data_IF_108920508466
#
_entry.id   IF_108920508466
#
_cell.length_a   1.000
_cell.length_b   1.000
_cell.length_c   1.000
_cell.angle_alpha   90.00
_cell.angle_beta   90.00
_cell.angle_gamma   90.00
#
_symmetry.space_group_name_H-M   'P 1'
#
loop_
_entity.id
_entity.type
_entity.pdbx_description
1 polymer ?
#
# COMPACT_ATOMS: atom_id res chain seq x y z
N UNK A 1 -22.92 15.38 17.11
CA UNK A 1 -21.79 15.61 16.86
C UNK A 1 -21.44 15.63 15.21
N UNK A 2 -21.82 16.40 14.12
CA UNK A 2 -22.07 16.28 12.93
C UNK A 2 -20.57 15.64 12.44
N UNK A 3 -20.73 13.97 11.67
CA UNK A 3 -19.48 13.23 11.34
C UNK A 3 -18.93 13.93 10.10
N UNK A 4 -17.70 14.57 9.42
CA UNK A 4 -16.81 14.82 8.53
C UNK A 4 -17.26 13.64 7.38
N UNK A 5 -17.93 13.35 5.86
CA UNK A 5 -17.46 12.33 5.23
C UNK A 5 -16.20 12.89 4.62
N UNK A 6 -16.05 11.62 3.62
CA UNK A 6 -14.86 11.48 2.44
C UNK A 6 -14.62 12.76 1.75
N UNK A 7 -16.00 13.07 1.25
CA UNK A 7 -16.23 14.45 0.37
C UNK A 7 -16.39 15.58 1.02
N UNK A 8 -16.61 15.99 2.00
CA UNK A 8 -16.43 17.20 2.62
C UNK A 8 -15.32 17.01 3.34
N UNK A 9 -14.13 16.19 3.45
CA UNK A 9 -12.76 16.20 4.07
C UNK A 9 -12.32 16.61 3.01
N UNK A 10 -12.12 16.14 1.13
CA UNK A 10 -11.80 16.23 0.04
C UNK A 10 -11.90 18.08 -0.02
N UNK A 11 -13.36 17.95 -0.25
CA UNK A 11 -13.47 19.42 -0.37
C UNK A 11 -12.81 20.40 0.46
N UNK A 12 -12.84 20.36 1.75
CA UNK A 12 -12.41 21.39 2.63
C UNK A 12 -10.48 21.39 2.16
N UNK A 13 -10.64 20.19 1.93
CA UNK A 13 -8.93 20.30 1.65
C UNK A 13 -8.21 20.97 0.39
N UNK A 14 -9.07 20.55 -0.75
CA UNK A 14 -8.90 21.61 -1.54
C UNK A 14 -9.28 23.09 -1.94
N UNK A 15 -10.24 23.83 -0.12
CA UNK A 15 -10.03 24.96 -0.30
C UNK A 15 -8.93 25.27 0.35
N UNK A 16 -8.12 24.89 1.07
CA UNK A 16 -7.15 25.26 2.51
C UNK A 16 -5.44 24.93 1.10
N UNK A 17 -5.44 23.66 0.89
CA UNK A 17 -4.29 23.77 0.34
C UNK A 17 -4.10 24.46 -1.50
N UNK A 18 -5.12 24.54 -1.92
CA UNK A 18 -5.36 24.45 -3.50
C UNK A 18 -4.39 23.36 -4.23
N UNK A 19 -3.91 22.64 -4.19
CA UNK A 19 -3.57 21.17 -4.62
C UNK A 19 -3.75 19.92 -4.94
N UNK A 20 -5.25 19.78 -4.59
CA UNK A 20 -6.55 19.07 -5.15
C UNK A 20 -7.22 19.38 -6.15
N UNK A 21 -7.08 19.51 -7.36
CA UNK A 21 -7.63 19.52 -8.52
C UNK A 21 -8.99 18.69 -8.31
N UNK A 22 -10.49 19.76 -9.01
CA UNK A 22 -11.42 18.75 -9.10
C UNK A 22 -11.68 17.34 -9.26
N UNK A 23 -10.83 17.19 -10.27
CA UNK A 23 -10.48 15.88 -10.83
C UNK A 23 -9.85 14.76 -10.60
N UNK A 24 -9.10 15.28 -9.31
CA UNK A 24 -7.84 14.25 -8.36
C UNK A 24 -9.16 13.84 -7.38
N UNK A 25 -9.81 14.82 -7.49
CA UNK A 25 -11.07 14.95 -5.76
C UNK A 25 -11.82 13.67 -6.56
N UNK A 26 -12.35 13.90 -7.38
CA UNK A 26 -13.50 13.12 -8.25
C UNK A 26 -12.84 11.57 -8.27
N UNK A 27 -11.95 11.39 -8.98
CA UNK A 27 -10.91 10.01 -8.77
C UNK A 27 -10.54 9.53 -7.51
N UNK A 28 -10.22 10.39 -6.66
CA UNK A 28 -10.67 9.38 -5.14
C UNK A 28 -11.48 9.00 -4.27
N UNK A 29 -12.82 9.72 -5.07
CA UNK A 29 -14.33 9.53 -4.45
C UNK A 29 -14.54 8.47 -5.28
N UNK A 30 -14.28 8.10 -6.57
CA UNK A 30 -14.40 6.78 -7.60
C UNK A 30 -13.51 5.79 -6.83
N UNK A 31 -12.39 5.94 -6.95
CA UNK A 31 -11.74 4.67 -5.97
C UNK A 31 -11.98 3.84 -4.61
N UNK A 32 -12.32 5.25 -3.70
CA UNK A 32 -12.72 5.14 -2.75
C UNK A 32 -14.49 4.12 -2.85
N UNK A 33 -15.10 4.41 -4.42
CA UNK A 33 -16.45 3.62 -4.28
C UNK A 33 -16.19 2.17 -4.38
N UNK A 34 -15.10 2.07 -5.37
CA UNK A 34 -14.97 0.99 -6.15
C UNK A 34 -14.74 -0.12 -4.63
N UNK A 35 -13.77 0.65 -3.38
CA UNK A 35 -13.02 -0.02 -1.96
C UNK A 35 -14.63 -0.64 -1.73
N UNK A 36 -15.91 0.25 -1.73
CA UNK A 36 -16.92 -0.32 -1.09
C UNK A 36 -17.81 -1.53 -1.46
N UNK A 37 -17.46 -1.40 -2.75
CA UNK A 37 -18.14 -2.56 -3.25
C UNK A 37 -16.92 -3.90 -2.97
N UNK A 38 -15.65 -3.78 -3.29
CA UNK A 38 -14.31 -4.93 -2.93
C UNK A 38 -14.92 -5.57 -1.63
N UNK A 39 -15.48 -4.65 -0.44
CA UNK A 39 -16.13 -4.87 0.99
C UNK A 39 -16.95 -5.23 0.89
N UNK A 40 -17.97 -5.31 0.07
CA UNK A 40 -19.26 -5.81 0.01
C UNK A 40 -18.88 -7.59 -0.46
N UNK A 41 -18.22 -7.64 -1.44
CA UNK A 41 -17.95 -8.72 -1.93
C UNK A 41 -16.85 -9.57 -1.00
N UNK A 42 -16.25 -9.06 -0.40
CA UNK A 42 -15.02 -9.71 0.62
C UNK A 42 -16.48 -10.37 1.83
N UNK A 43 -17.02 -9.05 1.78
CA UNK A 43 -18.02 -9.26 3.34
C UNK A 43 -19.18 -10.49 3.09
N UNK A 44 -19.15 -11.17 1.93
CA UNK A 44 -20.04 -12.38 1.69
C UNK A 44 -18.98 -13.28 1.48
N UNK A 45 -18.12 -13.56 1.70
CA UNK A 45 -17.34 -14.75 1.44
C UNK A 45 -18.29 -16.11 0.77
N UNK A 46 -17.94 -17.23 1.83
CA UNK A 46 -18.46 -18.22 0.97
C UNK A 46 -19.99 -18.03 0.59
N UNK A 47 -20.87 -17.36 1.12
CA UNK A 47 -22.27 -16.82 0.70
C UNK A 47 -21.88 -16.27 -0.81
N UNK A 48 -21.15 -15.75 -1.05
CA UNK A 48 -20.94 -15.23 -2.40
C UNK A 48 -20.52 -15.90 -3.50
N UNK A 49 -19.69 -17.04 -3.20
CA UNK A 49 -19.01 -17.63 -4.19
C UNK A 49 -17.65 -17.34 -4.56
N UNK A 50 -17.51 -16.10 -3.71
CA UNK A 50 -16.18 -15.78 -4.11
C UNK A 50 -14.84 -16.37 -3.53
N UNK A 51 -14.77 -17.09 -2.70
CA UNK A 51 -13.73 -18.13 -1.75
C UNK A 51 -12.50 -18.95 -3.24
N UNK A 52 -11.86 -19.05 -2.97
CA UNK A 52 -11.15 -20.39 -3.67
C UNK A 52 -10.12 -19.54 -4.86
N UNK A 53 -9.48 -20.67 -5.48
CA UNK A 53 -8.65 -20.32 -6.77
C UNK A 53 -9.66 -20.13 -7.92
N UNK A 54 -9.04 -18.68 -8.74
CA UNK A 54 -9.80 -18.61 -10.35
C UNK A 54 -9.77 -19.95 -10.97
N UNK A 55 -8.18 -20.80 -10.69
CA UNK A 55 -8.29 -21.53 -11.86
C UNK A 55 -7.31 -21.00 -12.79
N UNK A 56 -6.50 -19.63 -12.64
CA UNK A 56 -5.41 -19.16 -12.99
C UNK A 56 -4.26 -18.57 -12.26
N UNK A 57 -3.51 -18.36 -13.00
CA UNK A 57 -1.82 -17.95 -12.16
C UNK A 57 -1.91 -16.40 -13.06
N UNK A 58 -1.48 -15.67 -11.89
CA UNK A 58 -1.15 -14.15 -11.98
C UNK A 58 -0.06 -14.31 -13.20
N UNK A 59 0.45 -12.50 -14.02
CA UNK A 59 1.77 -12.72 -14.68
C UNK A 59 3.22 -13.14 -14.23
N UNK A 60 2.97 -13.21 -12.72
CA UNK A 60 3.88 -13.72 -11.76
C UNK A 60 4.26 -15.13 -11.39
N UNK A 61 3.12 -15.68 -11.99
CA UNK A 61 3.06 -17.47 -11.68
C UNK A 61 2.29 -17.56 -10.37
N UNK A 62 1.73 -16.48 -9.50
CA UNK A 62 1.05 -16.31 -8.25
C UNK A 62 -0.50 -17.01 -8.34
N UNK A 63 -0.90 -17.93 -7.97
CA UNK A 63 -2.63 -18.77 -7.82
C UNK A 63 -3.44 -17.46 -7.72
N UNK A 64 -3.83 -17.19 -8.51
CA UNK A 64 -4.46 -16.28 -8.05
C UNK A 64 -6.54 -16.61 -7.36
N UNK A 65 -6.72 -15.66 -7.09
CA UNK A 65 -7.95 -15.69 -6.52
C UNK A 65 -8.97 -15.10 -6.95
N UNK A 66 -10.27 -15.89 -6.87
CA UNK A 66 -11.29 -15.41 -7.49
C UNK A 66 -11.79 -14.05 -6.69
N UNK A 67 -11.27 -13.66 -5.79
CA UNK A 67 -11.68 -12.56 -5.38
C UNK A 67 -10.65 -11.54 -5.65
N UNK A 68 -9.53 -11.52 -6.06
CA UNK A 68 -8.44 -10.97 -6.46
C UNK A 68 -9.09 -10.49 -7.97
N UNK A 69 -9.67 -11.35 -8.96
CA UNK A 69 -10.08 -11.11 -10.21
C UNK A 69 -11.47 -10.36 -9.92
N UNK A 70 -12.29 -10.62 -9.20
CA UNK A 70 -13.28 -9.47 -8.72
C UNK A 70 -12.78 -8.50 -7.97
N UNK A 71 -12.08 -8.27 -7.92
CA UNK A 71 -11.24 -6.66 -6.93
C UNK A 71 -10.86 -6.25 -8.20
N UNK A 72 -10.09 -6.78 -8.90
CA UNK A 72 -9.51 -6.33 -10.21
C UNK A 72 -10.13 -5.47 -11.48
N UNK A 73 -11.38 -6.23 -11.74
CA UNK A 73 -12.29 -5.92 -12.13
C UNK A 73 -13.83 -5.22 -11.63
N UNK A 74 -13.80 -4.81 -10.15
CA UNK A 74 -14.34 -3.94 -9.60
C UNK A 74 -13.77 -2.26 -10.01
N UNK A 75 -12.27 -2.26 -9.58
CA UNK A 75 -11.47 -1.34 -9.85
C UNK A 75 -11.46 -0.70 -11.24
N UNK A 76 -10.99 -1.87 -12.31
CA UNK A 76 -11.63 -1.19 -13.35
C UNK A 76 -12.66 -0.64 -14.17
N UNK A 77 -13.55 -1.11 -14.06
CA UNK A 77 -14.65 -0.66 -14.41
C UNK A 77 -15.75 0.40 -13.54
N UNK A 78 -14.93 1.01 -12.58
CA UNK A 78 -15.60 2.08 -11.81
C UNK A 78 -14.60 3.19 -11.95
N UNK A 79 -13.33 2.71 -12.67
CA UNK A 79 -12.56 4.12 -12.81
C UNK A 79 -12.38 4.51 -14.71
N UNK A 80 -12.79 3.59 -15.02
CA UNK A 80 -12.62 3.58 -16.88
C UNK A 80 -12.94 4.96 -17.69
N UNK A 81 -14.47 4.84 -16.82
CA UNK A 81 -15.76 5.61 -17.43
C UNK A 81 -15.34 7.43 -17.31
N UNK A 82 -14.83 7.72 -16.06
CA UNK A 82 -14.93 9.10 -15.55
C UNK A 82 -14.75 10.05 -15.72
N UNK A 83 -13.38 10.15 -16.94
CA UNK A 83 -12.83 10.93 -17.58
C UNK A 83 -12.19 11.37 -16.67
N UNK A 84 -11.50 11.23 -15.42
CA UNK A 84 -10.13 11.39 -14.90
C UNK A 84 -8.68 10.97 -15.02
N UNK A 85 -8.72 9.74 -16.07
CA UNK A 85 -7.51 8.86 -16.17
C UNK A 85 -6.98 8.48 -17.46
N UNK A 86 -5.75 8.78 -17.85
CA UNK A 86 -4.97 8.60 -19.17
C UNK A 86 -5.18 7.34 -18.91
N UNK A 87 -4.30 6.27 -18.00
CA UNK A 87 -4.74 4.82 -17.99
C UNK A 87 -4.37 4.14 -16.84
N UNK A 88 -4.81 3.00 -16.11
CA UNK A 88 -4.78 2.59 -15.39
C UNK A 88 -3.44 1.53 -15.25
N UNK A 89 -2.85 0.95 -14.18
CA UNK A 89 -2.15 -0.25 -14.03
C UNK A 89 -2.06 -0.98 -12.81
N UNK A 90 -2.14 -2.46 -12.95
CA UNK A 90 -2.61 -3.33 -11.79
C UNK A 90 -1.34 -4.25 -11.55
N UNK A 91 -1.42 -5.00 -10.34
CA UNK A 91 -0.76 -5.67 -9.63
C UNK A 91 -1.31 -7.36 -10.74
N UNK A 92 -2.53 -7.61 -10.90
CA UNK A 92 -2.98 -8.68 -11.37
C UNK A 92 -2.70 -8.89 -13.37
N UNK A 93 -2.17 -7.23 -13.35
CA UNK A 93 -2.41 -7.25 -15.09
C UNK A 93 -0.93 -6.95 -15.45
N UNK A 94 -0.70 -7.98 -16.41
CA UNK A 94 0.74 -7.59 -17.15
C UNK A 94 1.00 -6.15 -17.81
N UNK A 95 -0.12 -5.83 -18.66
CA UNK A 95 0.17 -4.55 -19.20
C UNK A 95 -0.44 -3.46 -18.96
N UNK A 96 -0.35 -2.12 -19.26
CA UNK A 96 -1.22 -1.25 -19.10
C UNK A 96 -2.60 -0.80 -19.72
N UNK A 97 -3.77 -0.81 -18.29
CA UNK A 97 -5.13 -0.67 -19.11
C UNK A 97 -5.12 0.52 -18.94
N UNK A 98 -5.49 0.83 -21.04
CA UNK A 98 -5.76 1.93 -21.83
C UNK A 98 -7.62 2.27 -21.62
N UNK A 99 -7.71 3.32 -21.02
CA UNK A 99 -8.85 3.45 -21.19
C UNK A 99 -9.73 3.46 -22.88
N UNK A 100 -11.10 2.42 -22.77
CA UNK A 100 -11.83 2.31 -24.13
C UNK A 100 -11.51 4.05 -24.91
N UNK A 101 -11.75 3.89 -26.19
CA UNK A 101 -11.94 4.96 -26.80
C UNK A 101 -13.23 5.55 -26.70
N UNK A 102 -14.29 4.81 -25.94
CA UNK A 102 -15.53 5.40 -25.85
C UNK A 102 -15.49 5.94 -25.07
N UNK A 103 -14.39 6.61 -23.82
CA UNK A 103 -14.85 7.38 -22.52
C UNK A 103 -13.79 8.13 -22.76
N UNK A 104 -14.05 9.45 -22.08
CA UNK A 104 -13.14 10.41 -21.85
C UNK A 104 -12.06 9.95 -20.94
N UNK A 105 -10.43 10.76 -21.87
CA UNK A 105 -9.05 10.63 -21.04
C UNK A 105 -8.87 11.56 -20.06
N UNK A 106 -8.57 11.35 -18.97
CA UNK A 106 -8.02 12.33 -17.84
C UNK A 106 -6.72 12.61 -17.67
N UNK A 107 -6.31 13.28 -16.40
CA UNK A 107 -4.70 13.82 -16.31
C UNK A 107 -3.70 12.66 -15.63
N UNK A 108 -4.50 11.49 -15.44
CA UNK A 108 -3.91 10.46 -13.67
C UNK A 108 -3.92 9.38 -14.29
N UNK A 109 -2.85 8.54 -13.93
CA UNK A 109 -2.20 7.72 -13.66
C UNK A 109 -2.96 6.56 -12.88
N UNK A 110 -3.48 5.96 -12.75
CA UNK A 110 -3.77 4.93 -11.50
C UNK A 110 -3.58 3.55 -11.41
N UNK A 111 -2.45 3.74 -10.07
CA UNK A 111 -1.96 2.12 -9.85
C UNK A 111 -2.61 1.81 -8.63
N UNK A 112 -2.89 0.31 -8.68
CA UNK A 112 -3.15 -0.16 -7.57
C UNK A 112 -3.03 -2.01 -7.06
N UNK A 113 -2.92 -1.97 -6.28
CA UNK A 113 -3.29 -3.87 -6.16
C UNK A 113 -4.40 -4.25 -5.48
N UNK A 114 -5.03 -4.97 -6.20
CA UNK A 114 -6.47 -5.00 -5.75
C UNK A 114 -7.36 -5.16 -4.63
N UNK A 115 -6.46 -6.69 -4.27
CA UNK A 115 -6.43 -6.93 -3.32
C UNK A 115 -5.26 -7.83 -2.55
N UNK A 116 -4.35 -7.05 -1.56
CA UNK A 116 -3.11 -6.99 -0.54
C UNK A 116 -3.50 -8.90 0.52
N UNK A 117 -3.03 -9.31 0.54
CA UNK A 117 -2.88 -10.65 1.24
C UNK A 117 -3.42 -11.35 0.96
N UNK A 118 -3.97 -12.15 -0.56
CA UNK A 118 -4.62 -12.72 -0.87
C UNK A 118 -4.51 -14.44 -0.55
N UNK A 119 -3.21 -14.72 0.52
CA UNK A 119 -3.13 -15.67 1.30
C UNK A 119 -3.98 -16.16 2.31
N UNK A 120 -4.70 -14.97 2.86
CA UNK A 120 -5.40 -14.70 4.01
C UNK A 120 -6.93 -14.63 3.80
N UNK A 121 -7.14 -14.82 2.39
CA UNK A 121 -8.78 -14.59 1.70
C UNK A 121 -9.70 -15.81 2.57
N UNK A 122 -9.37 -17.27 2.10
CA UNK A 122 -9.87 -18.13 2.40
C UNK A 122 -9.52 -19.04 3.97
N UNK A 123 -9.08 -18.24 4.62
CA UNK A 123 -8.65 -18.45 6.38
C UNK A 123 -9.22 -17.25 7.26
N UNK A 124 -10.00 -15.59 6.67
CA UNK A 124 -10.97 -15.00 6.92
C UNK A 124 -10.13 -14.29 7.94
N UNK A 125 -9.11 -13.58 7.58
CA UNK A 125 -8.23 -12.50 8.24
C UNK A 125 -7.92 -11.74 7.32
N UNK A 126 -8.09 -10.14 8.01
CA UNK A 126 -7.79 -9.13 7.21
C UNK A 126 -6.77 -8.77 5.65
N UNK A 127 -7.54 -8.51 4.67
CA UNK A 127 -7.17 -7.82 2.98
C UNK A 127 -7.43 -7.06 3.16
N UNK A 128 -6.58 -6.50 1.45
CA UNK A 128 -7.05 -4.83 1.73
C UNK A 128 -6.93 -4.49 0.46
N UNK A 129 -7.17 -3.34 -0.28
CA UNK A 129 -6.72 -3.11 -1.35
C UNK A 129 -5.84 -1.48 -1.33
N UNK A 130 -4.65 -1.58 -1.97
CA UNK A 130 -3.73 -0.44 -1.97
C UNK A 130 -3.62 0.32 -3.65
N UNK A 131 -3.63 1.73 -3.30
CA UNK A 131 -3.80 2.37 -4.53
C UNK A 131 -2.77 3.50 -4.72
N UNK A 132 -1.95 4.17 -5.90
CA UNK A 132 -1.85 5.58 -5.86
C UNK A 132 -1.82 5.74 -6.97
N UNK A 133 -2.07 7.23 -7.13
CA UNK A 133 -2.09 8.16 -8.23
C UNK A 133 -0.89 9.37 -8.93
N UNK A 134 -0.69 8.82 -9.89
CA UNK A 134 0.45 9.79 -10.79
C UNK A 134 -0.35 10.70 -11.33
N UNK A 135 0.50 12.00 -11.62
CA UNK A 135 0.20 12.73 -12.88
C UNK A 135 0.92 11.94 -14.76
N UNK A 136 -0.05 11.79 -14.90
CA UNK A 136 0.25 11.43 -16.73
C UNK A 136 1.90 12.70 -17.18
N UNK A 137 2.42 12.02 -18.00
CA UNK A 137 3.43 13.02 -18.22
C UNK A 137 2.35 14.13 -19.25
N UNK A 138 3.07 15.55 -19.48
CA UNK A 138 2.40 16.50 -20.63
C UNK A 138 2.56 15.90 -21.71
N UNK A 139 1.43 16.30 -22.67
CA UNK A 139 1.18 15.76 -24.04
C UNK A 139 1.32 14.06 -24.18
N UNK A 140 1.35 13.41 -22.94
CA UNK A 140 0.87 11.92 -23.65
C UNK A 140 -0.41 11.61 -23.55
N UNK A 141 -1.13 11.07 -24.71
CA UNK A 141 -2.35 10.51 -25.09
C UNK A 141 -2.73 9.77 -24.90
N UNK A 142 -1.33 8.40 -24.84
CA UNK A 142 -1.55 6.56 -24.92
C UNK A 142 -0.49 6.46 -24.37
N UNK A 143 -0.57 6.57 -22.74
CA UNK A 143 0.21 6.05 -21.60
C UNK A 143 0.85 4.62 -21.98
N UNK A 144 1.79 4.68 -21.79
CA UNK A 144 3.01 3.21 -21.62
C UNK A 144 3.56 3.02 -20.36
N UNK A 145 4.10 1.79 -20.02
CA UNK A 145 4.79 1.40 -19.25
C UNK A 145 5.57 2.43 -18.65
N UNK A 146 6.11 3.05 -19.42
CA UNK A 146 7.28 4.14 -18.95
C UNK A 146 6.95 5.54 -18.55
N UNK A 147 6.13 5.84 -19.05
CA UNK A 147 4.98 6.92 -18.20
C UNK A 147 4.38 6.87 -16.67
N UNK A 148 4.80 5.47 -16.44
CA UNK A 148 3.82 5.02 -15.18
C UNK A 148 5.26 4.95 -14.26
N UNK A 149 6.69 4.51 -14.99
CA UNK A 149 7.86 4.47 -14.18
C UNK A 149 8.20 5.93 -14.07
N UNK A 150 7.42 6.55 -12.63
CA UNK A 150 8.23 7.77 -11.68
C UNK A 150 7.96 7.08 -10.29
N UNK A 151 9.39 8.28 -9.98
CA UNK A 151 9.91 8.09 -8.30
C UNK A 151 8.81 7.94 -7.61
N UNK A 152 8.88 7.47 -6.31
CA UNK A 152 7.71 7.27 -5.54
C UNK A 152 7.17 9.04 -4.99
N UNK A 153 8.22 9.54 -4.88
CA UNK A 153 8.07 11.01 -4.75
C UNK A 153 7.02 11.81 -5.27
N UNK A 154 7.06 11.45 -6.66
CA UNK A 154 5.71 11.98 -7.66
C UNK A 154 4.25 11.92 -7.65
N UNK A 155 3.66 10.53 -5.97
CA UNK A 155 2.73 10.79 -6.14
C UNK A 155 1.82 11.91 -5.57
N UNK A 156 0.60 12.28 -6.16
CA UNK A 156 -0.25 13.23 -5.68
C UNK A 156 -0.88 12.25 -4.82
N UNK A 157 -1.60 11.61 -4.60
CA UNK A 157 -1.91 10.73 -3.60
C UNK A 157 -1.75 9.30 -4.03
N UNK A 158 -1.83 8.87 -2.59
CA UNK A 158 -1.98 7.67 -2.28
C UNK A 158 -2.83 6.98 -1.28
N UNK A 159 -3.14 5.59 -0.94
CA UNK A 159 -3.66 4.99 -0.38
C UNK A 159 -4.25 3.60 -0.14
N UNK A 160 -4.94 2.98 1.14
CA UNK A 160 -5.28 2.16 1.37
C UNK A 160 -6.75 2.06 1.57
N UNK A 161 -7.71 0.54 1.53
CA UNK A 161 -8.21 0.32 2.13
C UNK A 161 -7.83 -1.38 2.39
N UNK A 162 -8.48 -1.50 4.28
CA UNK A 162 -8.77 -2.59 4.96
C UNK A 162 -10.05 -3.18 5.28
N UNK A 163 -9.93 -4.09 4.35
CA UNK A 163 -11.86 -5.34 4.76
C UNK A 163 -11.39 -6.00 5.92
N UNK A 164 -11.52 -5.95 6.93
CA UNK A 164 -11.49 -6.85 8.52
C UNK A 164 -12.63 -6.19 9.26
N UNK A 165 -12.68 -6.51 10.66
CA UNK A 165 -13.65 -6.07 11.60
C UNK A 165 -14.53 -4.61 11.61
N UNK A 166 -13.82 -3.62 10.92
CA UNK A 166 -14.31 -2.36 10.52
C UNK A 166 -13.78 -2.46 8.83
N UNK A 167 -14.66 -1.81 7.96
CA UNK A 167 -13.67 -1.36 7.04
C UNK A 167 -13.22 0.31 6.57
N UNK A 168 -11.84 0.07 6.57
CA UNK A 168 -11.40 1.45 6.54
C UNK A 168 -10.54 2.03 5.42
N UNK A 169 -10.53 3.70 5.07
CA UNK A 169 -10.09 3.96 4.38
C UNK A 169 -8.70 4.33 4.86
N UNK A 170 -7.64 4.33 3.99
CA UNK A 170 -6.57 4.98 4.86
C UNK A 170 -6.04 6.15 3.69
N UNK A 171 -5.80 7.89 3.61
CA UNK A 171 -5.89 8.56 2.34
C UNK A 171 -4.58 9.30 3.12
N UNK A 172 -3.86 9.69 1.60
CA UNK A 172 -2.53 10.77 1.91
C UNK A 172 -3.08 11.39 0.64
N UNK A 173 -2.68 13.00 0.63
CA UNK A 173 -2.79 13.93 -0.83
C UNK A 173 -1.37 15.02 -0.70
N UNK A 174 -0.45 14.34 0.47
CA UNK A 174 0.47 15.27 0.86
C UNK A 174 0.45 16.00 1.80
N UNK A 175 -0.58 16.02 2.33
CA UNK A 175 -0.96 16.91 3.79
C UNK A 175 -1.33 16.20 4.76
N UNK A 176 -0.51 15.44 4.92
CA UNK A 176 -0.88 14.30 6.32
C UNK A 176 -1.58 13.03 6.07
N UNK A 177 -1.93 12.13 7.04
CA UNK A 177 -2.77 11.01 6.59
C UNK A 177 -4.10 10.87 7.62
N UNK A 178 -5.26 10.52 6.91
CA UNK A 178 -6.20 10.36 7.62
C UNK A 178 -7.11 8.75 7.56
N UNK A 179 -7.75 8.64 8.16
CA UNK A 179 -8.71 7.41 8.49
C UNK A 179 -10.18 7.14 8.24
N UNK A 180 -10.82 6.71 7.61
CA UNK A 180 -12.30 6.93 7.50
C UNK A 180 -12.99 5.52 7.59
N UNK A 181 -13.70 5.52 8.40
CA UNK A 181 -14.39 4.18 8.53
C UNK A 181 -15.36 4.13 7.33
N UNK A 182 -16.09 2.95 7.02
CA UNK A 182 -17.11 2.88 6.38
C UNK A 182 -18.65 2.74 6.65
N UNK A 183 -19.70 3.78 7.13
CA UNK A 183 -20.82 3.57 7.64
C UNK A 183 -21.71 2.33 6.36
N UNK A 184 -21.87 1.41 6.68
CA UNK A 184 -22.43 0.83 5.99
C UNK A 184 -24.10 1.08 6.00
N UNK A 185 -24.74 1.50 6.77
CA UNK A 185 -26.06 1.86 6.73
C UNK A 185 -26.20 3.23 5.81
N UNK A 186 -25.00 3.75 5.92
CA UNK A 186 -25.02 5.39 4.82
C UNK A 186 -24.68 4.60 3.86
N UNK A 187 -23.94 3.86 3.86
CA UNK A 187 -22.71 3.84 2.73
C UNK A 187 -21.90 5.16 2.72
N UNK A 188 -21.34 5.61 3.45
CA UNK A 188 -20.50 6.68 3.55
C UNK A 188 -18.98 5.93 4.22
N UNK A 189 -18.30 7.19 3.78
CA UNK A 189 -16.77 7.24 4.53
C UNK A 189 -17.05 8.30 4.99
N UNK A 190 -16.94 7.72 6.61
CA UNK A 190 -16.92 8.61 7.90
C UNK A 190 -15.37 9.07 8.33
N UNK A 191 -15.09 10.47 8.60
CA UNK A 191 -13.60 10.81 9.19
C UNK A 191 -13.91 9.60 10.97
N UNK A 192 -12.95 9.61 10.98
CA UNK A 192 -12.73 8.51 12.33
C UNK A 192 -11.32 8.87 13.36
N UNK A 193 -10.35 9.39 12.23
CA UNK A 193 -8.93 9.61 12.25
C UNK A 193 -8.68 10.64 11.73
N UNK A 194 -8.24 11.94 12.29
CA UNK A 194 -7.47 13.10 11.48
C UNK A 194 -5.70 13.16 12.33
N UNK A 195 -5.24 12.88 10.68
CA UNK A 195 -3.99 13.80 11.32
C UNK A 195 -3.09 12.67 11.92
N UNK A 196 -3.38 11.27 11.71
CA UNK A 196 -2.56 9.94 11.97
C UNK A 196 -0.99 9.86 11.84
N UNK A 197 -0.42 9.88 13.16
CA UNK A 197 0.88 9.88 13.53
C UNK A 197 1.61 8.85 13.89
N UNK A 198 3.10 8.12 13.46
CA UNK A 198 3.88 7.20 13.65
C UNK A 198 4.41 7.64 15.05
N UNK A 199 4.24 7.09 16.85
CA UNK A 199 5.88 7.38 16.88
C UNK A 199 6.94 7.10 16.48
N UNK A 200 8.06 7.70 16.84
CA UNK A 200 9.45 7.96 16.22
C UNK A 200 10.15 6.38 17.11
N UNK A 201 9.77 6.05 18.61
CA UNK A 201 10.14 4.96 19.17
C UNK A 201 8.60 3.91 19.14
N UNK A 202 9.35 3.10 19.17
CA UNK A 202 8.05 1.86 19.18
C UNK A 202 8.70 0.53 19.85
N UNK A 203 8.31 -0.41 19.97
CA UNK A 203 8.42 -1.87 20.85
C UNK A 203 7.61 -3.24 20.24
N UNK A 204 7.69 -2.62 19.18
CA UNK A 204 6.55 -3.78 17.84
C UNK A 204 7.43 -3.97 16.42
N UNK A 205 7.45 -4.96 16.04
CA UNK A 205 8.24 -5.15 14.69
C UNK A 205 7.32 -6.44 13.78
N UNK A 206 7.18 -6.23 12.63
CA UNK A 206 6.41 -7.15 11.91
C UNK A 206 7.74 -7.96 10.74
N UNK A 207 7.82 -9.01 10.51
CA UNK A 207 8.49 -9.86 9.76
C UNK A 207 8.46 -11.74 9.59
N UNK A 208 8.47 -11.89 8.98
CA UNK A 208 8.13 -13.62 8.36
C UNK A 208 9.41 -14.66 9.39
N UNK A 209 9.26 -14.65 10.37
CA UNK A 209 10.43 -15.26 11.11
C UNK A 209 11.04 -16.42 10.98
N UNK A 210 10.22 -17.64 9.85
CA UNK A 210 10.31 -18.39 9.70
C UNK A 210 11.49 -18.25 8.38
N UNK A 211 11.74 -17.38 7.90
CA UNK A 211 12.76 -16.97 6.84
C UNK A 211 14.11 -16.45 7.60
N UNK A 212 14.25 -16.58 8.38
CA UNK A 212 15.83 -16.01 9.27
C UNK A 212 16.82 -16.58 8.78
N UNK A 213 16.65 -18.12 8.55
CA UNK A 213 18.19 -18.47 8.48
C UNK A 213 18.17 -18.09 6.48
N UNK A 214 17.41 -17.42 5.99
CA UNK A 214 17.70 -16.98 4.61
C UNK A 214 17.79 -15.64 4.38
N UNK A 215 17.92 -14.77 5.61
CA UNK A 215 18.27 -13.31 5.55
C UNK A 215 19.33 -12.80 5.29
N UNK A 216 20.26 -12.25 5.04
CA UNK A 216 21.27 -11.01 4.91
C UNK A 216 22.17 -10.79 6.23
N UNK A 217 23.25 -10.93 6.77
CA UNK A 217 23.86 -10.40 7.52
C UNK A 217 23.14 -9.28 8.71
N UNK A 218 22.56 -7.73 8.17
CA UNK A 218 22.15 -7.03 8.72
C UNK A 218 20.62 -6.89 9.17
N UNK A 219 20.06 -8.23 8.49
CA UNK A 219 18.48 -8.16 9.09
C UNK A 219 18.61 -9.27 10.33
N UNK A 220 19.59 -10.46 10.23
CA UNK A 220 19.40 -11.17 11.24
C UNK A 220 20.02 -10.25 12.39
N UNK A 221 21.40 -9.75 12.64
CA UNK A 221 21.34 -8.71 13.58
C UNK A 221 20.37 -7.92 14.17
N UNK A 222 19.94 -7.26 12.86
CA UNK A 222 18.33 -6.29 14.00
C UNK A 222 17.76 -7.51 14.31
N UNK A 223 17.09 -7.72 14.23
CA UNK A 223 16.03 -9.10 14.35
C UNK A 223 16.58 -9.45 15.72
N UNK A 224 18.02 -10.11 15.78
CA UNK A 224 18.29 -10.47 16.73
C UNK A 224 18.46 -9.62 17.90
N UNK A 225 18.52 -8.70 18.02
CA UNK A 225 18.85 -7.32 19.26
C UNK A 225 17.28 -7.30 19.23
N UNK A 226 16.33 -7.07 18.44
CA UNK A 226 14.91 -7.40 19.30
C UNK A 226 14.79 -8.40 20.22
N UNK A 227 14.84 -9.72 19.55
CA UNK A 227 14.70 -10.89 20.16
C UNK A 227 15.47 -10.88 22.13
N UNK A 228 16.47 -10.02 21.92
CA UNK A 228 17.27 -10.24 23.46
C UNK A 228 16.77 -9.49 24.24
N UNK A 229 15.60 -8.44 24.01
CA UNK A 229 14.73 -7.71 24.85
C UNK A 229 15.87 -6.90 26.04
N UNK A 230 15.33 -6.59 26.86
CA UNK A 230 16.43 -5.76 28.71
C UNK A 230 17.27 -6.17 28.25
N UNK A 231 17.65 -7.33 28.59
CA UNK A 231 19.32 -7.98 28.36
C UNK A 231 19.96 -7.11 27.47
N UNK A 232 19.27 -7.53 26.31
CA UNK A 232 20.56 -7.02 24.67
C UNK A 232 20.72 -5.36 24.55
N UNK A 233 21.40 -5.48 23.85
CA UNK A 233 21.66 -3.69 23.33
C UNK A 233 20.68 -2.98 23.06
N UNK A 234 19.06 -3.46 23.51
CA UNK A 234 18.27 -2.52 22.61
C UNK A 234 17.62 -1.93 24.58
N UNK A 235 17.63 -2.82 25.52
CA UNK A 235 17.76 -2.47 26.87
C UNK A 235 15.95 -2.47 26.70
N UNK A 236 15.30 -2.81 26.11
CA UNK A 236 13.60 -3.29 26.30
C UNK A 236 12.65 -4.28 25.32
N UNK A 237 12.25 -4.97 25.29
CA UNK A 237 11.37 -5.81 24.95
C UNK A 237 10.64 -5.29 23.84
N UNK A 238 10.84 -6.23 22.70
CA UNK A 238 10.20 -6.14 21.71
C UNK A 238 8.82 -7.49 21.25
N UNK A 239 7.92 -7.17 21.05
CA UNK A 239 6.59 -7.63 20.52
C UNK A 239 6.53 -7.82 18.82
N UNK A 240 6.70 -9.13 18.18
CA UNK A 240 6.08 -9.85 16.95
C UNK A 240 4.87 -9.47 16.68
N UNK A 241 4.49 -8.99 15.51
CA UNK A 241 3.07 -8.77 14.97
C UNK A 241 3.04 -9.09 14.17
N UNK A 242 2.66 -10.17 13.46
CA UNK A 242 2.66 -10.55 11.84
C UNK A 242 1.41 -10.98 11.49
N UNK A 243 0.62 -10.26 10.61
CA UNK A 243 -0.65 -10.66 10.05
C UNK A 243 -0.11 -11.56 8.73
N UNK A 244 0.42 -11.02 8.02
CA UNK A 244 0.68 -11.51 6.52
C UNK A 244 -0.49 -10.57 5.34
N UNK A 245 -0.70 -9.48 5.75
CA UNK A 245 -1.07 -8.85 4.79
C UNK A 245 -0.98 -7.24 4.75
N UNK A 246 -0.24 -6.80 4.25
CA UNK A 246 0.99 -5.39 4.20
C UNK A 246 -0.06 -4.33 4.79
N UNK A 247 -1.28 -4.23 4.03
CA UNK A 247 -2.48 -3.51 4.85
C UNK A 247 -2.76 -3.56 6.28
N UNK A 248 -3.15 -4.48 6.79
CA UNK A 248 -3.26 -4.78 8.14
C UNK A 248 -2.00 -4.60 8.68
N UNK A 249 -0.48 -4.87 8.44
CA UNK A 249 0.40 -4.91 9.42
C UNK A 249 0.82 -3.10 9.47
N UNK A 250 0.31 -2.85 8.09
CA UNK A 250 0.39 -0.95 8.01
C UNK A 250 -0.23 -0.25 8.78
N UNK A 251 -1.43 -0.20 8.85
CA UNK A 251 -2.78 -0.12 9.75
C UNK A 251 -2.00 -0.30 11.65
N UNK A 252 -1.99 -1.15 11.69
CA UNK A 252 -1.24 -1.22 12.63
C UNK A 252 -0.37 -0.33 13.23
N UNK A 253 1.01 -0.09 12.64
CA UNK A 253 1.65 0.31 12.66
C UNK A 253 1.32 1.98 12.63
N UNK A 254 0.55 2.60 11.81
CA UNK A 254 -0.03 4.13 11.48
C UNK A 254 -0.84 4.53 12.82
N UNK A 255 -1.34 3.23 13.31
CA UNK A 255 -1.99 3.39 14.86
C UNK A 255 -1.01 3.54 16.04
N UNK A 256 -0.18 2.77 15.86
CA UNK A 256 0.10 3.00 17.74
C UNK A 256 1.77 2.56 17.53
N UNK A 257 2.28 2.36 16.15
CA UNK A 257 3.97 2.50 15.55
C UNK A 257 4.02 1.12 15.47
N UNK A 258 5.63 0.92 15.40
CA UNK A 258 5.98 -0.21 15.06
C UNK A 258 6.69 -0.35 13.82
N UNK A 259 7.78 -1.30 13.19
CA UNK A 259 8.13 -1.86 12.26
C UNK A 259 7.76 -3.00 11.35
N UNK A 260 7.71 -2.70 9.87
CA UNK A 260 7.33 -3.44 8.83
C UNK A 260 8.33 -4.17 8.06
N UNK A 261 8.97 -5.83 8.12
CA UNK A 261 9.84 -5.53 7.20
C UNK A 261 9.83 -6.95 6.13
N UNK A 262 9.66 -6.74 5.16
CA UNK A 262 9.76 -7.91 3.53
C UNK A 262 11.06 -7.72 3.60
N UNK A 263 12.51 -8.43 3.73
CA UNK A 263 13.93 -7.61 3.06
C UNK A 263 13.74 -8.86 1.82
N UNK A 264 14.65 -8.42 1.59
CA UNK A 264 15.60 -9.36 0.49
C UNK A 264 16.48 -10.70 1.11
N UNK A 265 16.48 -11.61 0.53
CA UNK A 265 16.84 -13.14 0.73
C UNK A 265 17.90 -13.99 0.00
N UNK A 266 18.42 -14.54 0.63
CA UNK A 266 19.39 -16.03 0.04
C UNK A 266 18.67 -16.52 -1.12
N UNK A 267 17.35 -16.80 -1.14
CA UNK A 267 17.01 -17.63 -2.06
C UNK A 267 16.87 -17.71 -3.50
N UNK A 268 16.80 -15.91 -3.66
CA UNK A 268 16.81 -15.56 -4.75
C UNK A 268 17.48 -14.28 -5.02
N UNK A 269 18.57 -14.44 -5.01
CA UNK A 269 19.58 -13.12 -4.99
C UNK A 269 19.33 -12.27 -6.26
N UNK A 270 18.58 -12.77 -7.12
CA UNK A 270 18.26 -12.18 -8.34
C UNK A 270 17.10 -10.90 -8.31
N UNK A 271 16.45 -11.33 -7.31
CA UNK A 271 14.87 -10.49 -6.68
C UNK A 271 14.98 -9.53 -5.28
N UNK A 272 15.36 -8.40 -5.74
CA UNK A 272 15.57 -7.63 -4.40
C UNK A 272 14.79 -7.54 -3.24
N UNK A 273 13.96 -8.34 -3.36
CA UNK A 273 12.58 -8.48 -2.62
C UNK A 273 11.36 -9.26 -3.05
N UNK A 274 9.88 -9.37 -2.49
CA UNK A 274 8.78 -9.50 -2.69
C UNK A 274 7.79 -8.85 -2.88
N UNK A 275 7.58 -7.76 -2.25
CA UNK A 275 7.12 -6.86 -2.35
C UNK A 275 6.88 -6.20 -3.84
N UNK A 276 6.15 -5.17 -5.01
CA UNK A 276 6.23 -5.00 -5.87
C UNK A 276 6.22 -3.52 -5.33
N UNK A 277 7.41 -2.03 -6.04
CA UNK A 277 7.62 -1.02 -6.13
C UNK A 277 6.83 -0.10 -6.24
N UNK A 278 5.72 -0.33 -7.43
CA UNK A 278 4.92 0.96 -7.16
C UNK A 278 3.59 -0.45 -7.23
N UNK A 279 3.04 -0.65 -6.59
CA UNK A 279 1.85 -1.10 -6.39
C UNK A 279 1.56 -1.16 -4.98
N UNK A 280 2.79 -1.49 -4.33
CA UNK A 280 2.74 -1.99 -2.63
C UNK A 280 3.73 -0.95 -1.86
N UNK A 281 5.41 -0.81 -1.88
CA UNK A 281 6.43 -0.09 -1.44
C UNK A 281 5.99 1.38 -1.66
N UNK A 282 5.53 1.78 -2.90
CA UNK A 282 5.59 3.14 -2.90
C UNK A 282 4.35 4.01 -2.14
N UNK A 283 3.24 3.35 -2.32
CA UNK A 283 2.15 4.06 -1.94
C UNK A 283 1.78 3.89 -0.07
N UNK A 284 2.47 3.11 0.39
CA UNK A 284 2.60 2.85 1.76
C UNK A 284 3.91 3.52 2.30
N UNK A 285 4.74 3.48 1.58
CA UNK A 285 5.63 4.65 2.16
C UNK A 285 5.63 6.31 2.17
N UNK A 286 4.58 6.42 0.92
CA UNK A 286 3.89 8.16 1.10
C UNK A 286 3.65 7.73 2.57
N UNK A 287 2.46 7.26 2.64
CA UNK A 287 1.49 7.10 3.60
C UNK A 287 2.82 7.16 4.94
N UNK A 288 3.22 6.81 5.03
CA UNK A 288 3.89 6.26 6.35
C UNK A 288 4.85 7.52 6.46
N UNK A 289 5.63 8.05 5.86
CA UNK A 289 6.19 9.09 6.22
C UNK A 289 5.53 10.30 5.72
N UNK A 290 4.21 10.25 5.42
CA UNK A 290 3.49 11.63 5.60
C UNK A 290 2.79 11.41 7.11
N UNK A 291 2.91 10.64 7.91
CA UNK A 291 1.99 10.25 9.13
C UNK A 291 3.75 10.05 9.53
N UNK A 292 4.67 10.98 9.43
CA UNK A 292 6.18 11.30 10.36
C UNK A 292 6.95 9.82 10.62
N UNK A 293 6.38 8.57 9.91
CA UNK A 293 7.03 7.45 10.04
C UNK A 293 8.60 7.55 8.81
N UNK A 294 9.00 6.44 8.49
CA UNK A 294 10.75 6.60 7.29
C UNK A 294 10.34 5.30 6.79
N UNK A 295 10.89 4.99 5.19
CA UNK A 295 10.26 4.02 4.85
C UNK A 295 11.90 3.71 3.47
N UNK A 296 12.21 2.22 3.81
CA UNK A 296 13.94 1.91 2.43
C UNK A 296 13.44 0.69 2.67
N UNK A 297 14.35 0.75 1.33
CA UNK A 297 14.71 -0.87 0.57
C UNK A 297 15.97 -1.22 1.82
N UNK A 298 16.46 -0.90 2.69
CA UNK A 298 17.58 -0.92 3.53
C UNK A 298 18.91 -0.06 2.94
N UNK A 299 19.02 0.63 1.90
CA UNK A 299 19.99 1.70 1.28
C UNK A 299 19.97 2.39 1.18
N UNK A 300 18.67 2.62 0.69
CA UNK A 300 18.23 4.04 0.53
C UNK A 300 16.74 4.28 0.47
N UNK A 301 15.79 5.47 0.35
CA UNK A 301 14.29 5.82 0.67
C UNK A 301 13.91 5.29 -0.70
N UNK A 302 12.45 4.00 -0.26
CA UNK A 302 12.08 3.87 -0.80
C UNK A 302 11.23 4.40 -2.02
N UNK A 303 10.63 5.60 -1.53
CA UNK A 303 10.19 7.02 -2.56
C UNK A 303 10.92 7.54 -3.64
N UNK A 304 12.57 7.49 -4.02
CA UNK A 304 13.41 7.49 -4.08
C UNK A 304 13.91 7.42 -5.33
N UNK A 305 13.55 5.38 -4.97
CA UNK A 305 14.12 4.70 -5.58
C UNK A 305 13.42 5.11 -7.38
N UNK A 306 13.99 4.92 -8.53
CA UNK A 306 14.13 4.90 -10.32
C UNK A 306 13.28 3.86 -10.57
N UNK A 307 12.26 3.55 -10.68
CA UNK A 307 11.48 1.99 -10.55
C UNK A 307 11.63 1.62 -12.22
N UNK A 308 11.97 0.87 -12.62
CA UNK A 308 12.35 0.26 -14.19
C UNK A 308 11.42 -0.67 -15.16
N UNK A 309 10.73 -1.43 -14.29
CA UNK A 309 9.76 -2.11 -14.49
C UNK A 309 8.40 -1.76 -13.90
N UNK A 310 7.26 -2.01 -14.46
CA UNK A 310 5.79 -1.97 -13.61
C UNK A 310 5.78 -3.02 -11.96
N UNK A 311 6.30 -4.08 -12.17
CA UNK A 311 6.39 -4.90 -11.75
C UNK A 311 7.36 -5.43 -11.02
N UNK A 312 8.59 -4.47 -10.82
CA UNK A 312 10.07 -3.90 -10.07
C UNK A 312 9.57 -4.67 -8.94
N UNK A 313 10.46 -5.59 -8.00
CA UNK A 313 10.04 -5.81 -6.42
C UNK A 313 11.43 -5.32 -5.77
N UNK A 314 11.20 -4.66 -4.93
CA UNK A 314 12.00 -4.27 -3.89
C UNK A 314 11.86 -4.91 -2.47
N UNK A 315 13.18 -4.54 -1.74
CA UNK A 315 12.63 -4.95 -0.36
C UNK A 315 12.31 -3.46 0.77
N UNK A 316 11.25 -4.32 1.55
CA UNK A 316 11.02 -3.04 2.40
C UNK A 316 11.57 -3.15 3.46
N UNK A 317 11.37 -2.18 4.20
CA UNK A 317 11.32 -1.79 6.01
C UNK A 317 10.61 -0.40 6.37
N UNK A 318 9.88 -0.40 6.94
CA UNK A 318 9.12 0.88 7.06
C UNK A 318 8.08 1.20 8.38
N UNK A 319 7.96 2.14 9.02
CA UNK A 319 7.35 2.03 9.86
C UNK A 319 8.13 3.36 11.16
N UNK A 320 8.41 2.75 11.98
CA UNK A 320 9.01 4.27 13.65
C UNK A 320 10.24 4.55 12.52
N UNK A 321 10.46 5.76 13.13
CA UNK A 321 11.33 6.53 12.03
C UNK A 321 13.25 6.16 12.27
N UNK A 322 13.08 5.45 14.05
CA UNK A 322 14.17 5.25 14.64
C UNK A 322 14.80 3.58 14.16
N UNK A 323 13.71 2.98 14.05
CA UNK A 323 13.95 1.72 14.07
C UNK A 323 14.58 1.16 12.26
N UNK A 324 13.63 2.37 11.39
CA UNK A 324 14.07 2.10 10.29
C UNK A 324 15.29 2.90 9.60
N UNK A 325 16.20 4.07 10.48
CA UNK A 325 16.93 4.45 10.46
C UNK A 325 18.10 3.57 10.97
N UNK A 326 17.73 2.67 11.87
CA UNK A 326 18.72 1.50 12.77
C UNK A 326 19.14 0.18 11.83
N UNK A 327 18.27 -0.29 11.31
CA UNK A 327 18.30 -0.99 10.36
C UNK A 327 18.87 -0.57 8.74
N UNK A 328 18.61 0.72 8.29
CA UNK A 328 19.35 1.05 7.10
C UNK A 328 21.01 1.25 7.54
N UNK A 329 21.02 1.62 8.71
CA UNK A 329 22.91 2.01 9.63
C UNK A 329 23.06 0.31 9.25
N UNK A 330 22.47 -0.92 9.68
CA UNK A 330 23.50 -2.45 9.35
C UNK A 330 23.49 -2.49 8.24
N UNK A 331 22.53 -2.13 7.23
CA UNK A 331 22.81 -2.50 5.85
C UNK A 331 23.49 -1.80 5.39
N UNK A 332 24.29 -0.04 5.93
CA UNK A 332 25.29 0.31 5.20
C UNK A 332 26.16 0.17 5.20
N UNK A 333 26.80 -0.35 6.99
CA UNK A 333 27.99 -1.13 7.77
C UNK A 333 28.27 -2.29 6.58
N UNK A 334 27.33 -2.80 6.56
CA UNK A 334 27.76 -4.65 5.78
C UNK A 334 28.53 -4.17 4.29
N UNK A 335 27.98 -3.55 3.82
CA UNK A 335 28.44 -2.80 2.36
C UNK A 335 29.91 -2.41 2.35
N UNK A 336 29.76 -1.33 3.52
CA UNK A 336 31.10 -1.03 3.41
C UNK A 336 32.30 -2.06 3.48
N UNK A 337 32.06 -2.87 3.66
CA UNK A 337 32.75 -4.28 4.22
C UNK A 337 33.19 -4.90 3.23
#
# INVERSE_FOLDING_TARGET
MRRKTLTQYLIEQQREFNNIPAELRLLIEVVARACKSISHAVSKGALGGVLGSAGSENVQGEVQKKLDVISNEIMLEANEWGGHLAAMASEEMEDVFHIPNRYPQGEYLLMFDPLDGSSNIDVNVSIGTIFSVLRCPDGVTDPTEKDFLQPGTQQVAAGYAVYGPQTVLVLTTGHGVNCFTLDREMGSWVLTQEGMRIPEDTKEFAINMSNERHWYPPVQRYVSELLQGKEGVRGKDFNMRWIASMVADVHRILTRGGVFMYPADKRDPDKPGKLRIMYEANPMSFLVEQAGGAATNGMQRILEVQPQKLHERVAVFLGSKQEVERVTAYHLEDSAK
#
